data_IF_371100640910
#
_entry.id   IF_371100640910
#
_cell.length_a   1.000
_cell.length_b   1.000
_cell.length_c   1.000
_cell.angle_alpha   90.00
_cell.angle_beta   90.00
_cell.angle_gamma   90.00
#
_symmetry.space_group_name_H-M   'P 1'
#
loop_
_entity.id
_entity.type
_entity.pdbx_description
1 polymer ?
#
# COMPACT_ATOMS: atom_id res chain seq x y z
N UNK A 1 -26.30 15.67 -16.08
CA UNK A 1 -26.18 16.05 -14.84
C UNK A 1 -26.20 14.74 -13.73
N UNK A 2 -25.56 14.37 -13.52
CA UNK A 2 -25.48 12.90 -12.14
C UNK A 2 -25.23 13.24 -11.14
N UNK A 3 -26.38 12.82 -10.11
CA UNK A 3 -26.98 13.56 -8.83
C UNK A 3 -25.16 12.81 -7.84
N UNK A 4 -24.97 13.56 -6.80
CA UNK A 4 -24.07 13.42 -5.88
C UNK A 4 -24.25 11.73 -5.09
N UNK A 5 -23.27 11.35 -5.57
CA UNK A 5 -23.31 10.11 -4.18
C UNK A 5 -22.71 10.75 -2.96
N UNK A 6 -23.28 10.30 -1.68
CA UNK A 6 -23.03 10.48 -0.69
C UNK A 6 -22.06 8.93 -0.06
N UNK A 7 -21.10 9.25 0.42
CA UNK A 7 -20.22 8.63 1.10
C UNK A 7 -20.48 8.28 2.53
N UNK A 8 -20.75 7.21 3.11
CA UNK A 8 -21.44 7.33 4.54
C UNK A 8 -19.99 6.36 5.25
N UNK A 9 -19.36 6.75 6.01
CA UNK A 9 -17.98 6.16 6.63
C UNK A 9 -18.87 5.39 7.42
N UNK A 10 -18.71 3.43 7.48
CA UNK A 10 -19.10 2.87 8.77
C UNK A 10 -17.41 2.44 9.30
N UNK A 11 -17.47 2.78 10.66
CA UNK A 11 -15.85 2.70 11.40
C UNK A 11 -15.76 1.40 11.26
N UNK A 12 -14.46 0.93 11.22
CA UNK A 12 -13.46 0.37 12.03
C UNK A 12 -12.08 -0.34 11.09
N UNK A 13 -11.29 0.34 12.28
CA UNK A 13 -9.72 0.39 11.94
C UNK A 13 -9.14 0.35 10.28
N UNK A 14 -8.63 1.65 9.66
CA UNK A 14 -8.62 1.15 8.34
C UNK A 14 -7.23 0.36 7.84
N UNK A 15 -7.45 -1.06 7.63
CA UNK A 15 -6.53 -1.74 6.93
C UNK A 15 -5.27 -1.40 6.18
N UNK A 16 -4.61 -1.55 6.28
CA UNK A 16 -3.02 -1.08 5.61
C UNK A 16 -3.41 -2.27 4.76
N UNK A 17 -3.78 -1.69 3.18
CA UNK A 17 -3.65 -2.38 1.97
C UNK A 17 -2.35 -2.16 1.34
N UNK A 18 -1.81 -3.17 0.85
CA UNK A 18 -0.42 -3.42 -0.07
C UNK A 18 -0.78 -3.64 -1.79
N UNK A 19 0.00 -3.43 -2.22
CA UNK A 19 -0.38 -3.79 -3.84
C UNK A 19 1.10 -3.99 -4.22
N UNK A 20 1.33 -5.05 -5.31
CA UNK A 20 2.18 -5.51 -6.08
C UNK A 20 3.01 -4.62 -7.25
N UNK A 21 3.89 -3.85 -7.63
CA UNK A 21 4.26 -3.08 -8.55
C UNK A 21 3.84 -3.34 -9.78
N UNK A 22 3.02 -4.39 -10.22
CA UNK A 22 2.72 -4.64 -11.47
C UNK A 22 1.02 -4.28 -11.26
N UNK A 23 0.57 -3.85 -10.80
CA UNK A 23 -1.09 -3.33 -10.77
C UNK A 23 -0.76 -1.69 -10.82
N UNK A 24 -2.15 -1.69 -12.00
CA UNK A 24 -2.23 -0.37 -12.41
C UNK A 24 -2.50 0.55 -11.29
N UNK A 25 -1.71 2.40 -11.31
CA UNK A 25 -1.96 2.57 -9.69
C UNK A 25 -3.18 3.39 -9.56
N UNK A 26 -4.07 3.16 -11.14
CA UNK A 26 -5.84 3.33 -10.92
C UNK A 26 -6.40 2.83 -9.55
N UNK A 27 -6.14 1.30 -10.06
CA UNK A 27 -6.91 0.44 -9.39
C UNK A 27 -6.62 0.63 -7.64
N UNK A 28 -5.70 0.67 -7.57
CA UNK A 28 -5.13 1.03 -6.03
C UNK A 28 -6.11 2.25 -5.44
N UNK A 29 -5.64 3.63 -6.06
CA UNK A 29 -6.54 4.44 -5.86
C UNK A 29 -7.97 4.28 -5.76
N UNK A 30 -8.65 3.67 -6.77
CA UNK A 30 -10.36 3.10 -6.50
C UNK A 30 -10.26 2.14 -5.14
N UNK A 31 -9.81 1.36 -5.14
CA UNK A 31 -9.76 0.68 -3.61
C UNK A 31 -10.06 1.10 -2.93
N UNK A 32 -8.81 2.15 -2.34
CA UNK A 32 -8.28 3.11 -1.13
C UNK A 32 -9.60 4.05 -0.89
N UNK A 33 -10.23 4.90 -2.21
CA UNK A 33 -11.09 5.21 -2.11
C UNK A 33 -12.76 4.92 -1.71
N UNK A 34 -12.63 3.82 -1.99
CA UNK A 34 -13.79 3.11 -1.97
C UNK A 34 -14.05 2.11 -0.89
N UNK A 35 -13.08 2.04 0.11
CA UNK A 35 -12.93 1.27 1.30
C UNK A 35 -12.25 2.10 2.67
N UNK A 36 -12.05 3.52 2.50
CA UNK A 36 -11.42 3.94 3.30
C UNK A 36 -10.08 3.52 3.83
N UNK A 37 -9.02 2.71 3.29
CA UNK A 37 -8.24 1.90 2.90
C UNK A 37 -7.09 3.15 3.11
N UNK A 38 -5.85 2.85 3.64
CA UNK A 38 -4.82 3.99 3.26
C UNK A 38 -3.52 2.87 2.53
N UNK A 39 -2.37 3.35 2.32
CA UNK A 39 -1.86 2.52 1.17
C UNK A 39 -0.82 2.59 2.19
N UNK A 40 -0.41 1.16 2.48
CA UNK A 40 0.68 0.65 3.28
C UNK A 40 2.23 1.01 3.33
N UNK A 41 2.27 1.30 2.41
CA UNK A 41 3.63 1.51 1.92
C UNK A 41 4.46 0.68 0.41
N UNK A 42 5.39 1.02 0.36
CA UNK A 42 6.38 0.51 -0.65
C UNK A 42 6.85 -1.05 -0.53
N UNK A 43 7.06 -2.12 -1.69
CA UNK A 43 7.48 -3.31 -0.97
C UNK A 43 8.24 -4.01 -1.34
N UNK A 44 9.26 -4.77 -1.38
CA UNK A 44 10.22 -5.57 -2.35
C UNK A 44 10.01 -7.27 -2.51
N UNK A 45 9.10 -7.45 -3.20
CA UNK A 45 8.50 -9.04 -3.01
C UNK A 45 9.37 -10.20 -4.15
N UNK A 46 9.64 -9.01 -5.26
CA UNK A 46 10.04 -10.01 -5.88
C UNK A 46 11.57 -9.30 -6.70
N UNK A 47 11.41 -8.17 -6.55
CA UNK A 47 12.72 -7.64 -7.10
C UNK A 47 13.74 -6.74 -5.74
N UNK A 48 14.88 -6.55 -6.08
CA UNK A 48 15.44 -5.05 -4.83
C UNK A 48 15.59 -4.02 -5.85
N UNK A 49 15.75 -3.52 -5.09
CA UNK A 49 15.92 -2.07 -5.34
C UNK A 49 17.28 -1.66 -6.09
N UNK A 50 17.66 -0.69 -6.82
CA UNK A 50 18.94 -0.01 -6.81
C UNK A 50 20.38 -0.48 -5.90
N UNK A 51 21.26 -0.15 -6.66
CA UNK A 51 22.45 -0.58 -5.19
C UNK A 51 22.34 0.84 -4.19
N UNK A 52 21.77 1.86 -3.98
CA UNK A 52 21.43 3.10 -3.67
C UNK A 52 20.45 3.07 -3.09
N UNK A 53 19.28 2.27 -2.92
CA UNK A 53 17.72 1.89 -2.70
C UNK A 53 17.84 1.35 -1.46
N UNK A 54 16.39 1.49 -0.68
CA UNK A 54 16.43 1.11 0.57
C UNK A 54 16.22 -0.86 0.73
N UNK A 55 16.13 -1.31 -0.58
CA UNK A 55 16.20 -2.94 -0.77
C UNK A 55 17.78 -3.55 -1.19
N UNK A 56 18.48 -2.89 -1.64
CA UNK A 56 19.62 -3.33 -2.58
C UNK A 56 20.22 -4.71 -2.21
N UNK A 57 19.94 -5.38 -0.93
CA UNK A 57 20.38 -7.17 -0.57
C UNK A 57 19.09 -7.60 -0.72
N UNK A 58 19.14 -9.07 -0.37
CA UNK A 58 17.57 -9.32 0.12
C UNK A 58 17.47 -9.35 1.87
N UNK A 59 18.66 -9.04 2.56
CA UNK A 59 17.68 -8.79 3.54
C UNK A 59 18.03 -7.48 3.94
N UNK A 60 18.05 -6.79 2.92
CA UNK A 60 17.65 -5.04 3.08
C UNK A 60 16.60 -5.33 2.62
N UNK A 61 15.77 -5.44 1.70
CA UNK A 61 14.16 -5.98 1.25
C UNK A 61 13.18 -6.79 2.43
N UNK A 62 14.20 -7.73 2.70
CA UNK A 62 12.58 -8.26 3.89
C UNK A 62 13.03 -7.66 5.34
N UNK A 63 13.97 -6.56 5.50
CA UNK A 63 13.76 -5.93 6.63
C UNK A 63 13.08 -4.63 6.34
N UNK A 64 13.32 -4.26 5.13
CA UNK A 64 12.71 -2.80 4.90
C UNK A 64 10.66 -3.13 5.01
N UNK A 65 10.62 -4.62 3.99
CA UNK A 65 9.30 -5.17 4.07
C UNK A 65 8.86 -5.29 5.86
N UNK A 66 9.23 -6.17 5.93
CA UNK A 66 8.28 -6.43 7.72
C UNK A 66 8.80 -4.48 8.36
N UNK A 67 9.21 -4.17 8.37
CA UNK A 67 9.33 -2.65 9.14
C UNK A 67 8.06 -1.40 8.28
N UNK A 68 7.42 -1.87 7.26
CA UNK A 68 6.45 -1.32 6.29
C UNK A 68 5.38 -2.10 6.90
N UNK A 69 5.51 -3.09 6.71
CA UNK A 69 4.38 -3.84 7.53
C UNK A 69 3.99 -3.08 8.60
N UNK A 70 4.99 -4.04 9.56
CA UNK A 70 4.83 -3.25 10.77
C UNK A 70 4.02 -1.91 11.37
N UNK A 71 4.43 -0.67 10.46
CA UNK A 71 4.39 0.43 10.30
C UNK A 71 3.14 1.04 10.04
N UNK A 72 2.63 0.07 9.08
CA UNK A 72 1.17 0.49 8.53
C UNK A 72 0.26 -0.46 9.46
N UNK A 73 0.17 -1.12 10.72
CA UNK A 73 -0.52 -1.48 11.46
C UNK A 73 -1.43 -1.10 12.38
N UNK A 74 -0.29 0.66 12.86
CA UNK A 74 -0.67 1.26 13.98
C UNK A 74 -1.60 2.74 13.58
#
# INVERSE_FOLDING_TARGET
>A
MWPALSIKSNNSASKPIFFENQTDPRLVKQIAAASGAKPGGELYPEALSGAAGPAATYVDAFTHNVKTIAGSMK
#
